data_IF_688153894910
#
_entry.id   IF_688153894910
#
_cell.length_a   1.000
_cell.length_b   1.000
_cell.length_c   1.000
_cell.angle_alpha   90.00
_cell.angle_beta   90.00
_cell.angle_gamma   90.00
#
_symmetry.space_group_name_H-M   'P 1'
#
loop_
_entity.id
_entity.type
_entity.pdbx_description
1 polymer ?
#
# COMPACT_ATOMS: atom_id res chain seq x y z
N UNK A 1 -2.11 4.92 -18.37
CA UNK A 1 -2.75 4.08 -16.68
C UNK A 1 -2.55 2.41 -16.68
N UNK A 2 -3.37 1.81 -17.58
CA UNK A 2 -3.83 0.13 -17.51
C UNK A 2 -1.74 -0.45 -17.78
N UNK A 3 -1.38 -0.22 -18.33
CA UNK A 3 0.20 -0.57 -18.60
C UNK A 3 0.63 -0.60 -17.70
N UNK A 4 0.46 0.16 -16.47
CA UNK A 4 1.26 0.32 -15.17
C UNK A 4 0.79 -1.30 -14.14
N UNK A 5 -0.23 -1.97 -14.59
CA UNK A 5 -0.91 -3.02 -13.72
C UNK A 5 -0.18 -3.98 -14.64
N UNK A 6 0.31 -4.14 -15.82
CA UNK A 6 1.38 -5.55 -16.50
C UNK A 6 2.82 -4.99 -15.48
N UNK A 7 2.86 -3.99 -15.72
CA UNK A 7 4.54 -3.68 -14.91
C UNK A 7 4.23 -4.07 -13.06
N UNK A 8 3.64 -3.79 -12.70
CA UNK A 8 3.54 -3.97 -11.16
C UNK A 8 3.33 -5.58 -10.99
N UNK A 9 2.39 -6.52 -12.17
CA UNK A 9 2.14 -7.73 -12.17
C UNK A 9 3.74 -8.25 -12.15
N UNK A 10 4.79 -7.71 -13.25
CA UNK A 10 6.13 -8.42 -13.45
C UNK A 10 6.91 -7.85 -12.67
N UNK A 11 6.88 -6.91 -12.27
CA UNK A 11 7.99 -6.39 -11.08
C UNK A 11 7.51 -7.51 -9.80
N UNK A 12 6.14 -6.92 -9.24
CA UNK A 12 6.06 -8.14 -7.67
C UNK A 12 6.51 -9.88 -7.78
N UNK A 13 5.91 -10.54 -8.93
CA UNK A 13 6.56 -11.77 -9.45
C UNK A 13 7.59 -12.06 -9.56
N UNK A 14 8.57 -11.00 -9.87
CA UNK A 14 10.02 -11.26 -10.69
C UNK A 14 10.56 -10.99 -8.59
N UNK A 15 10.05 -10.01 -7.64
CA UNK A 15 10.45 -9.93 -6.77
C UNK A 15 10.42 -11.41 -5.84
N UNK A 16 9.02 -11.77 -5.87
CA UNK A 16 8.94 -13.10 -5.20
C UNK A 16 9.81 -14.73 -5.81
N UNK A 17 9.89 -14.62 -6.94
CA UNK A 17 10.32 -15.68 -7.60
C UNK A 17 12.29 -15.45 -7.05
N UNK A 18 12.48 -14.19 -7.35
CA UNK A 18 14.16 -14.14 -7.44
C UNK A 18 14.16 -14.09 -5.88
N UNK A 19 13.47 -13.93 -4.68
CA UNK A 19 13.82 -14.27 -3.33
C UNK A 19 13.39 -15.64 -3.30
N UNK A 20 12.52 -16.12 -3.47
CA UNK A 20 12.51 -17.98 -3.36
C UNK A 20 13.79 -18.67 -4.15
N UNK A 21 14.11 -18.36 -5.28
CA UNK A 21 15.39 -18.39 -5.88
C UNK A 21 16.43 -18.54 -4.88
N UNK A 22 17.03 -17.82 -4.85
CA UNK A 22 18.05 -17.11 -4.58
C UNK A 22 18.50 -16.96 -3.08
N UNK A 23 17.24 -17.38 -2.27
CA UNK A 23 17.79 -17.05 -0.27
C UNK A 23 16.42 -18.29 0.16
N UNK A 24 15.76 -19.09 -0.52
CA UNK A 24 15.58 -20.13 0.16
C UNK A 24 16.29 -20.82 0.88
N UNK A 25 17.50 -21.26 -0.02
CA UNK A 25 18.12 -22.12 0.58
C UNK A 25 19.63 -21.80 1.97
N UNK A 26 19.60 -20.59 1.85
CA UNK A 26 20.29 -19.76 2.69
C UNK A 26 19.62 -20.09 4.40
N UNK A 27 20.42 -20.36 5.57
CA UNK A 27 19.95 -20.46 6.67
C UNK A 27 19.25 -19.44 7.90
N UNK A 28 20.15 -18.08 7.02
CA UNK A 28 19.99 -16.71 7.97
C UNK A 28 18.96 -16.19 6.59
N UNK A 29 19.19 -15.50 5.56
CA UNK A 29 17.95 -14.76 4.75
C UNK A 29 16.89 -15.49 4.53
N UNK A 30 16.76 -16.41 4.53
CA UNK A 30 15.58 -16.98 4.70
C UNK A 30 14.19 -16.25 5.99
N UNK A 31 14.99 -16.10 6.70
CA UNK A 31 14.10 -15.19 7.75
C UNK A 31 13.38 -14.15 7.57
N UNK A 32 14.35 -13.37 6.43
CA UNK A 32 13.73 -12.19 6.16
C UNK A 32 13.77 -11.99 4.65
N UNK A 33 13.16 -12.84 4.35
CA UNK A 33 12.51 -13.57 3.31
C UNK A 33 10.82 -12.33 2.45
N UNK A 34 10.42 -12.14 3.49
CA UNK A 34 9.21 -10.90 3.52
C UNK A 34 9.94 -9.46 2.81
N UNK A 35 10.96 -9.28 4.09
CA UNK A 35 11.87 -8.05 4.00
C UNK A 35 11.89 -7.92 2.61
N UNK A 36 13.42 -8.60 1.94
CA UNK A 36 13.46 -9.26 0.60
C UNK A 36 12.92 -9.02 -0.17
N UNK A 37 11.52 -9.78 -0.51
CA UNK A 37 10.39 -9.23 -1.42
C UNK A 37 9.81 -7.74 -1.59
N UNK A 38 9.89 -7.53 -0.65
CA UNK A 38 9.34 -5.92 -0.43
C UNK A 38 10.31 -4.87 -0.92
N UNK A 39 11.68 -5.17 -0.72
CA UNK A 39 12.98 -4.71 -1.16
C UNK A 39 12.79 -4.35 -2.53
N UNK A 40 13.31 -5.70 -3.44
CA UNK A 40 13.22 -6.21 -4.69
C UNK A 40 11.81 -5.49 -5.45
N UNK A 41 10.70 -5.40 -5.54
CA UNK A 41 9.83 -4.58 -5.67
C UNK A 41 9.76 -3.16 -5.77
N UNK A 42 10.42 -2.72 -4.49
CA UNK A 42 10.84 -1.28 -4.44
C UNK A 42 11.77 -0.93 -5.34
N UNK A 43 13.02 -1.45 -5.32
CA UNK A 43 13.90 -1.37 -6.37
C UNK A 43 13.39 -1.22 -7.40
N UNK A 44 12.80 -2.31 -7.89
CA UNK A 44 11.97 -2.12 -9.22
C UNK A 44 11.37 -1.49 -9.64
N UNK A 45 10.68 -1.15 -9.06
CA UNK A 45 9.46 0.37 -9.57
C UNK A 45 9.72 1.81 -8.90
N UNK A 46 11.02 2.00 -8.43
CA UNK A 46 11.81 3.25 -7.48
C UNK A 46 11.65 3.99 -9.03
N UNK A 47 12.44 3.75 -10.50
CA UNK A 47 12.37 4.71 -11.14
C UNK A 47 11.12 5.25 -11.65
N UNK A 48 9.92 4.69 -11.80
CA UNK A 48 8.79 5.29 -12.19
C UNK A 48 8.11 6.30 -11.00
N UNK A 49 8.05 5.84 -9.58
CA UNK A 49 7.82 6.48 -8.53
C UNK A 49 8.32 7.85 -8.61
N UNK A 50 9.73 8.21 -8.70
CA UNK A 50 10.94 9.28 -9.07
C UNK A 50 10.31 9.86 -10.41
N UNK A 51 10.14 9.31 -11.18
CA UNK A 51 9.72 10.16 -12.88
C UNK A 51 8.67 10.72 -12.38
N UNK A 52 7.31 10.07 -11.97
CA UNK A 52 5.84 10.56 -11.92
C UNK A 52 6.06 11.50 -10.75
N UNK A 53 6.75 11.63 -10.06
CA UNK A 53 6.59 12.81 -8.65
C UNK A 53 7.46 13.98 -9.05
N UNK A 54 8.29 13.84 -9.79
CA UNK A 54 9.36 14.98 -10.34
C UNK A 54 8.39 15.42 -11.76
N UNK A 55 7.60 15.32 -12.61
CA UNK A 55 6.59 15.35 -13.11
C UNK A 55 5.63 16.29 -12.96
N UNK A 56 4.88 16.02 -11.54
CA UNK A 56 3.50 16.30 -10.77
C UNK A 56 3.93 17.54 -10.13
N UNK A 57 5.01 17.71 -9.32
CA UNK A 57 5.88 19.11 -8.87
C UNK A 57 5.81 19.82 -10.08
N UNK A 58 6.55 19.49 -10.84
CA UNK A 58 6.04 21.06 -11.81
C UNK A 58 4.69 21.34 -12.04
N UNK A 59 3.59 20.69 -11.93
CA UNK A 59 2.26 21.52 -12.09
C UNK A 59 1.95 21.91 -11.01
N UNK A 60 2.60 21.75 -9.92
CA UNK A 60 2.24 22.38 -8.43
C UNK A 60 2.91 23.71 -8.31
N UNK A 61 3.77 24.22 -8.88
CA UNK A 61 4.30 25.74 -8.87
C UNK A 61 3.48 26.51 -9.00
N UNK A 62 2.80 26.68 -9.69
CA UNK A 62 1.53 27.17 -10.13
C UNK A 62 0.33 27.38 -9.07
N UNK A 63 -0.59 28.27 -8.25
CA UNK A 63 -1.55 27.85 -7.71
C UNK A 63 -2.75 27.15 -8.12
N UNK A 64 -3.70 26.18 -7.32
CA UNK A 64 -4.86 25.34 -7.49
C UNK A 64 -5.72 25.53 -6.68
N UNK A 65 -6.85 25.44 -7.06
CA UNK A 65 -7.61 25.08 -6.30
C UNK A 65 -7.67 23.69 -6.23
N UNK A 66 -8.93 22.80 -5.69
CA UNK A 66 -9.80 21.48 -5.02
C UNK A 66 -9.06 21.24 -6.44
N UNK A 67 -10.33 21.53 -7.42
CA UNK A 67 -10.67 20.92 -8.72
C UNK A 67 -9.22 20.73 -9.74
N UNK A 68 -8.65 21.99 -9.43
CA UNK A 68 -7.49 21.67 -10.24
C UNK A 68 -6.45 20.86 -10.03
N UNK A 69 -5.81 21.23 -8.46
CA UNK A 69 -5.54 19.80 -8.24
C UNK A 69 -5.54 18.55 -8.67
N UNK A 70 -6.73 18.25 -8.10
CA UNK A 70 -7.11 16.86 -8.77
C UNK A 70 -7.31 16.35 -10.38
N UNK A 71 -7.34 17.76 -11.30
CA UNK A 71 -7.63 17.36 -12.64
C UNK A 71 -5.87 17.29 -12.88
N UNK A 72 -5.22 17.99 -12.44
CA UNK A 72 -3.59 17.27 -12.78
C UNK A 72 -3.00 15.96 -12.20
N UNK A 73 -2.65 15.75 -10.68
CA UNK A 73 -2.75 14.76 -10.43
C UNK A 73 -3.54 13.28 -10.64
N UNK A 74 -4.71 13.46 -11.21
CA UNK A 74 -5.13 12.41 -11.54
C UNK A 74 -4.62 10.93 -12.43
N UNK A 75 -3.89 11.47 -13.21
CA UNK A 75 -3.28 10.53 -14.20
C UNK A 75 -2.27 9.49 -13.73
N UNK A 76 -1.45 10.37 -12.64
CA UNK A 76 -0.41 9.98 -11.66
C UNK A 76 -0.93 9.27 -10.94
N UNK A 77 -2.07 9.57 -10.24
CA UNK A 77 -2.86 8.75 -9.15
C UNK A 77 -3.31 7.68 -9.91
N UNK A 78 -3.92 7.37 -10.67
CA UNK A 78 -4.58 6.28 -11.44
C UNK A 78 -3.13 5.51 -11.98
N UNK A 79 -2.27 5.96 -12.52
CA UNK A 79 -0.89 5.03 -13.08
C UNK A 79 -0.66 4.33 -11.68
N UNK A 80 -0.46 5.07 -10.66
CA UNK A 80 0.03 4.38 -9.11
C UNK A 80 -0.85 3.34 -8.29
N UNK A 81 -2.26 3.85 -9.08
CA UNK A 81 -3.36 2.75 -8.58
C UNK A 81 -3.16 1.34 -9.88
N UNK A 82 -3.12 1.36 -10.79
CA UNK A 82 -3.08 0.07 -11.29
C UNK A 82 -1.52 -0.62 -11.04
N UNK A 83 -0.02 0.56 -11.02
CA UNK A 83 0.99 -0.52 -10.42
C UNK A 83 0.55 -1.13 -9.26
N UNK A 84 -0.37 -0.57 -8.42
CA UNK A 84 -0.37 -1.34 -6.93
C UNK A 84 -1.30 -2.47 -6.94
N UNK A 85 -2.54 -2.53 -8.13
CA UNK A 85 -3.33 -3.12 -8.23
C UNK A 85 -2.79 -4.76 -8.99
N UNK A 86 -1.63 -4.35 -10.03
CA UNK A 86 -0.45 -5.51 -10.31
C UNK A 86 0.00 -6.18 -9.24
N UNK A 87 0.68 -5.57 -8.19
CA UNK A 87 1.55 -5.78 -7.07
C UNK A 87 0.78 -6.84 -6.49
N UNK A 88 -0.68 -6.44 -5.52
CA UNK A 88 -2.23 -7.36 -4.92
C UNK A 88 -1.81 -8.81 -5.63
N UNK A 89 -2.24 -8.74 -7.14
CA UNK A 89 -3.04 -9.67 -7.73
C UNK A 89 -1.70 -10.48 -7.86
N UNK A 90 -0.25 -9.95 -8.37
CA UNK A 90 0.76 -11.28 -8.36
C UNK A 90 1.10 -11.55 -6.90
N UNK A 91 1.09 -10.63 -5.95
CA UNK A 91 1.88 -11.28 -5.01
C UNK A 91 0.63 -12.47 -4.28
N UNK A 92 -0.74 -12.03 -4.30
CA UNK A 92 -1.78 -13.01 -4.10
C UNK A 92 -1.67 -14.24 -4.88
N UNK A 93 -1.45 -13.69 -6.07
CA UNK A 93 -1.53 -15.48 -6.94
C UNK A 93 -0.10 -16.16 -6.02
N UNK A 94 0.81 -15.48 -6.32
CA UNK A 94 2.41 -16.84 -5.42
C UNK A 94 2.30 -16.91 -4.50
N UNK A 95 1.61 -16.06 -3.56
CA UNK A 95 1.67 -16.36 -2.06
C UNK A 95 0.65 -18.04 -2.10
N UNK A 96 -0.37 -18.13 -2.99
CA UNK A 96 -1.32 -19.19 -3.04
C UNK A 96 -0.10 -20.17 -3.77
N UNK A 97 -0.01 -20.43 -4.76
CA UNK A 97 0.57 -21.06 -5.44
C UNK A 97 2.01 -21.41 -5.00
N UNK A 98 2.86 -21.20 -4.02
CA UNK A 98 4.16 -21.53 -3.72
C UNK A 98 3.83 -21.93 -2.38
N UNK A 99 2.63 -21.20 -2.02
CA UNK A 99 1.99 -22.13 -0.45
C UNK A 99 3.54 -21.88 0.54
N UNK A 100 4.17 -20.71 0.51
CA UNK A 100 5.40 -20.39 1.33
C UNK A 100 4.97 -19.49 2.12
N UNK A 101 4.89 -19.35 3.69
CA UNK A 101 4.52 -18.13 4.53
C UNK A 101 5.63 -17.67 4.77
N UNK A 102 7.40 -18.26 4.13
CA UNK A 102 8.04 -17.43 4.71
C UNK A 102 8.61 -15.95 4.00
N UNK A 103 8.14 -16.61 2.44
CA UNK A 103 8.30 -15.15 1.80
C UNK A 103 7.30 -14.02 2.16
N UNK A 104 6.60 -13.56 2.91
CA UNK A 104 5.89 -12.66 3.01
C UNK A 104 5.58 -12.83 4.56
N UNK A 105 6.44 -13.35 5.86
CA UNK A 105 6.24 -13.59 6.81
C UNK A 105 5.94 -11.86 8.04
N UNK A 106 6.74 -11.20 7.72
CA UNK A 106 6.83 -9.94 8.30
C UNK A 106 5.54 -9.25 8.09
N UNK A 107 4.90 -9.42 7.07
CA UNK A 107 3.61 -8.48 6.32
C UNK A 107 2.18 -9.52 6.95
N UNK A 108 2.45 -11.11 7.01
CA UNK A 108 1.49 -12.05 7.58
C UNK A 108 1.85 -11.56 9.45
N UNK A 109 2.35 -10.86 9.22
CA UNK A 109 2.61 -10.38 11.26
C UNK A 109 2.28 -9.11 11.67
N UNK A 110 1.92 -8.15 10.69
CA UNK A 110 1.73 -6.54 10.61
C UNK A 110 0.15 -7.44 10.17
N UNK A 111 -0.12 -7.79 9.20
CA UNK A 111 -1.72 -7.79 8.93
C UNK A 111 -2.71 -8.44 10.59
N UNK A 112 -1.56 -9.71 11.47
CA UNK A 112 -2.45 -10.17 12.59
C UNK A 112 -2.36 -9.10 13.80
N UNK A 113 -0.97 -8.01 13.33
CA UNK A 113 -0.87 -7.17 14.55
C UNK A 113 -1.94 -6.43 14.56
N UNK A 114 -2.34 -5.81 13.28
CA UNK A 114 -3.49 -4.77 12.77
C UNK A 114 -5.21 -5.73 13.42
N UNK A 115 -5.57 -6.69 13.15
CA UNK A 115 -6.72 -7.35 12.77
C UNK A 115 -6.74 -8.56 13.91
N UNK A 116 -5.79 -9.07 14.80
CA UNK A 116 -5.77 -9.96 15.75
C UNK A 116 -4.93 -9.71 17.08
N UNK A 117 -4.72 -8.13 17.26
CA UNK A 117 -4.22 -7.81 18.51
C UNK A 117 -3.68 -8.46 19.56
N UNK A 118 -4.82 -9.33 20.29
CA UNK A 118 -4.52 -10.55 21.29
C UNK A 118 -4.10 -11.87 21.06
N UNK A 119 -3.94 -11.82 19.68
CA UNK A 119 -3.58 -13.15 19.14
C UNK A 119 -2.92 -13.63 18.40
N UNK A 120 -1.99 -12.62 17.87
CA UNK A 120 -1.13 -12.53 16.58
C UNK A 120 -0.39 -13.90 16.62
N UNK A 121 0.24 -14.85 17.59
CA UNK A 121 0.46 -16.02 17.19
C UNK A 121 -0.36 -17.11 16.24
N UNK A 122 -1.51 -17.39 17.07
CA UNK A 122 -3.10 -17.58 16.40
C UNK A 122 -3.10 -17.12 15.18
N UNK A 123 -3.26 -16.35 14.76
CA UNK A 123 -3.26 -15.39 13.52
C UNK A 123 -2.28 -16.06 12.43
N UNK A 124 -1.00 -15.52 12.89
CA UNK A 124 0.08 -16.03 12.06
C UNK A 124 0.38 -17.62 11.69
N UNK A 125 -0.41 -18.26 12.54
CA UNK A 125 -0.34 -20.17 12.69
C UNK A 125 -1.62 -20.15 11.66
N UNK A 126 -2.54 -19.59 11.82
CA UNK A 126 -3.53 -19.48 11.03
C UNK A 126 -3.34 -19.44 9.44
N UNK A 127 -2.58 -17.82 9.45
CA UNK A 127 -1.79 -17.81 7.71
C UNK A 127 -0.95 -18.56 6.89
N UNK A 128 -0.24 -19.37 8.20
CA UNK A 128 1.13 -19.94 7.53
C UNK A 128 0.43 -21.51 7.58
N UNK A 129 -0.68 -21.84 7.53
CA UNK A 129 -0.47 -23.54 7.98
C UNK A 129 -1.93 -23.64 6.81
N UNK A 130 -2.20 -22.72 5.89
CA UNK A 130 -3.45 -22.47 5.52
C UNK A 130 -4.82 -23.20 6.16
N UNK A 131 -4.83 -23.49 7.51
CA UNK A 131 -5.90 -24.29 8.35
C UNK A 131 -6.88 -22.57 8.30
N UNK A 132 -8.36 -23.12 8.43
CA UNK A 132 -9.41 -21.90 8.77
C UNK A 132 -9.80 -22.39 10.13
N UNK A 133 -9.04 -21.10 11.24
CA UNK A 133 -9.44 -21.20 12.65
C UNK A 133 -10.68 -19.83 12.17
N UNK A 134 -11.69 -20.43 13.20
CA UNK A 134 -12.81 -19.32 12.82
C UNK A 134 -12.08 -18.09 14.54
N UNK A 135 -10.90 -17.23 13.71
CA UNK A 135 -10.87 -16.24 15.15
C UNK A 135 -12.10 -15.30 15.61
N UNK A 136 -13.24 -15.62 16.18
CA UNK A 136 -14.50 -14.43 16.34
C UNK A 136 -13.94 -13.94 17.75
N UNK A 137 -13.15 -12.62 17.54
CA UNK A 137 -13.18 -11.95 18.45
C UNK A 137 -14.12 -10.44 18.41
N UNK A 138 -15.11 -10.45 19.42
CA UNK A 138 -16.11 -9.72 19.55
C UNK A 138 -15.59 -8.31 19.86
N UNK A 139 -15.06 -7.69 18.55
CA UNK A 139 -14.59 -6.27 18.82
C UNK A 139 -15.94 -5.01 19.00
N UNK A 140 -16.24 -4.11 19.33
CA UNK A 140 -16.83 -3.17 19.02
C UNK A 140 -17.23 -2.64 17.66
N UNK A 141 -18.04 -2.36 16.86
CA UNK A 141 -17.83 -1.45 16.06
C UNK A 141 -16.97 0.09 15.64
N UNK A 142 -17.41 0.53 17.02
CA UNK A 142 -16.16 1.58 17.18
C UNK A 142 -14.96 1.40 17.73
N UNK A 143 -14.71 0.58 18.68
CA UNK A 143 -12.98 0.32 18.81
C UNK A 143 -12.35 -0.30 17.59
N UNK A 144 -12.99 -1.16 16.83
CA UNK A 144 -12.41 -1.48 15.61
C UNK A 144 -11.85 -0.53 14.28
N UNK A 145 -13.08 0.49 14.23
CA UNK A 145 -12.45 1.81 13.20
C UNK A 145 -11.59 2.20 14.48
N UNK A 146 -11.58 2.96 15.34
CA UNK A 146 -10.22 3.66 15.49
C UNK A 146 -9.43 3.24 15.65
N UNK A 147 -9.48 1.69 15.79
CA UNK A 147 -7.74 1.09 15.55
C UNK A 147 -7.23 0.93 14.17
N UNK A 148 -8.02 1.00 13.32
CA UNK A 148 -8.16 1.03 11.90
C UNK A 148 -7.62 2.42 11.26
N UNK A 149 -8.13 3.07 11.86
CA UNK A 149 -8.60 4.91 11.32
C UNK A 149 -6.72 5.24 11.70
N UNK A 150 -6.63 4.64 13.21
CA UNK A 150 -4.95 4.89 13.61
C UNK A 150 -3.94 4.12 12.83
N UNK A 151 -4.27 3.14 12.70
CA UNK A 151 -3.01 2.49 11.59
C UNK A 151 -2.91 3.09 10.57
N UNK A 152 -3.96 3.22 9.88
CA UNK A 152 -3.58 3.97 8.48
C UNK A 152 -3.04 4.84 8.39
N UNK A 153 -3.36 5.68 9.49
CA UNK A 153 -3.06 7.75 9.23
C UNK A 153 -1.54 7.54 9.66
N UNK A 154 -0.84 6.24 10.91
CA UNK A 154 0.51 5.82 10.37
C UNK A 154 1.03 5.55 9.08
N UNK A 155 0.41 4.75 8.60
CA UNK A 155 0.80 4.61 6.68
C UNK A 155 0.85 6.07 6.50
N UNK A 156 -0.01 6.32 6.84
CA UNK A 156 -0.34 7.64 5.69
C UNK A 156 1.03 8.58 6.00
N UNK A 157 1.12 8.89 7.58
CA UNK A 157 2.18 9.74 8.37
C UNK A 157 3.64 9.42 7.56
N UNK A 158 4.39 7.89 7.61
CA UNK A 158 5.28 7.16 6.95
C UNK A 158 5.68 7.02 5.47
N UNK A 159 4.61 7.43 4.70
CA UNK A 159 4.34 7.36 3.35
C UNK A 159 4.83 9.10 2.84
N UNK A 160 4.22 10.04 3.78
CA UNK A 160 4.53 11.46 3.22
C UNK A 160 5.92 11.37 4.42
N UNK A 161 6.61 11.02 5.00
CA UNK A 161 8.15 11.49 5.36
C UNK A 161 9.10 10.60 4.49
N UNK A 162 8.85 9.50 4.20
CA UNK A 162 9.64 8.35 3.12
C UNK A 162 9.74 9.59 2.08
N UNK A 163 8.26 9.51 1.11
CA UNK A 163 8.35 10.29 0.15
C UNK A 163 9.18 12.20 0.07
N UNK A 164 9.22 12.99 1.17
CA UNK A 164 9.75 13.94 1.26
C UNK A 164 11.34 13.78 1.65
N UNK A 165 11.61 12.52 2.37
CA UNK A 165 13.21 12.06 2.14
C UNK A 165 14.02 11.83 1.17
N UNK A 166 12.88 10.89 0.19
CA UNK A 166 14.09 9.86 -0.69
C UNK A 166 13.07 10.21 -1.82
N UNK A 167 12.04 11.63 -1.84
CA UNK A 167 11.39 11.62 -3.33
C UNK A 167 10.35 10.40 -3.58
N UNK A 168 11.29 9.47 -4.11
CA UNK A 168 10.30 7.89 -4.08
C UNK A 168 9.91 6.69 -3.38
N UNK A 169 10.38 7.43 -2.34
CA UNK A 169 10.57 6.60 -0.83
C UNK A 169 8.99 5.58 -0.59
N UNK A 170 8.02 5.87 -0.91
CA UNK A 170 6.54 6.14 -0.53
C UNK A 170 6.49 4.37 -1.37
N UNK A 171 7.43 4.10 -2.47
CA UNK A 171 7.38 3.13 -3.19
C UNK A 171 7.32 1.69 -1.97
N UNK A 172 8.37 1.89 -1.09
CA UNK A 172 8.27 0.96 0.03
C UNK A 172 7.23 0.28 0.87
N UNK A 173 6.52 2.04 1.03
CA UNK A 173 5.41 1.32 2.15
C UNK A 173 4.06 1.11 1.09
N UNK A 174 4.09 1.24 -0.10
CA UNK A 174 3.37 0.90 -1.11
C UNK A 174 2.95 -0.49 -1.29
N UNK A 175 4.48 -0.91 -1.73
CA UNK A 175 4.42 -2.42 -1.82
C UNK A 175 4.53 -3.32 -0.63
N UNK A 176 4.78 -2.69 0.59
CA UNK A 176 4.51 -3.72 1.76
C UNK A 176 3.10 -3.14 2.30
N UNK A 177 2.05 -2.46 2.27
CA UNK A 177 1.27 -2.68 2.34
C UNK A 177 0.14 -3.74 1.01
N UNK A 178 0.75 -4.07 -0.07
CA UNK A 178 0.23 -4.75 -1.34
C UNK A 178 0.48 -6.23 -1.10
N UNK A 179 1.43 -6.66 -0.04
CA UNK A 179 1.90 -7.85 0.62
C UNK A 179 1.07 -8.10 1.69
N UNK A 180 0.84 -6.98 2.88
CA UNK A 180 0.03 -7.62 3.50
C UNK A 180 -1.43 -7.86 3.28
N UNK A 181 -1.77 -7.09 2.27
CA UNK A 181 -3.12 -7.49 1.29
C UNK A 181 -3.28 -8.51 0.82
N UNK A 182 -2.20 -8.81 -0.05
CA UNK A 182 -1.65 -10.25 -0.67
C UNK A 182 -1.83 -11.37 0.81
N UNK A 183 -1.60 -11.00 2.03
CA UNK A 183 -1.78 -12.08 2.77
C UNK A 183 -3.10 -12.29 3.27
N UNK A 184 -4.19 -11.21 3.61
CA UNK A 184 -5.46 -10.85 3.94
C UNK A 184 -6.27 -12.16 2.46
N UNK A 185 -5.90 -11.25 1.32
CA UNK A 185 -6.38 -12.27 0.11
C UNK A 185 -6.38 -14.07 0.38
N UNK A 186 -4.90 -14.59 0.65
CA UNK A 186 -5.01 -15.89 1.18
C UNK A 186 -6.22 -16.58 2.08
N UNK A 187 -6.18 -15.88 2.84
CA UNK A 187 -7.47 -16.17 3.99
C UNK A 187 -8.94 -16.16 3.67
N UNK A 188 -8.89 -15.09 2.65
CA UNK A 188 -10.40 -14.57 2.09
C UNK A 188 -10.55 -15.45 0.55
N UNK A 189 -10.08 -16.44 0.17
CA UNK A 189 -9.83 -16.92 -1.01
C UNK A 189 -9.76 -18.69 -0.72
N UNK A 190 -9.45 -18.68 1.17
CA UNK A 190 -9.87 -19.80 1.49
C UNK A 190 -8.59 -20.84 1.17
N UNK A 191 -7.78 -19.82 0.68
CA UNK A 191 -6.21 -20.84 0.25
C UNK A 191 -6.65 -21.24 -0.98
N UNK A 192 -7.53 -20.89 -2.16
CA UNK A 192 -7.75 -21.38 -3.27
C UNK A 192 -7.90 -20.47 -4.80
N UNK A 193 -7.28 -20.77 -5.43
CA UNK A 193 -6.26 -20.14 -6.64
C UNK A 193 -7.72 -19.57 -6.86
N UNK A 194 -8.99 -20.41 -7.13
CA UNK A 194 -10.50 -20.27 -7.90
C UNK A 194 -10.83 -18.84 -6.98
N UNK A 195 -10.77 -18.67 -5.54
CA UNK A 195 -11.12 -17.87 -5.19
C UNK A 195 -10.58 -16.54 -4.94
N UNK A 196 -9.23 -16.22 -5.32
CA UNK A 196 -8.36 -15.19 -5.64
C UNK A 196 -9.46 -13.87 -6.06
N UNK A 197 -9.89 -13.66 -6.99
CA UNK A 197 -11.26 -12.47 -7.60
C UNK A 197 -12.00 -12.35 -6.38
N UNK A 198 -12.62 -13.26 -5.93
CA UNK A 198 -13.42 -12.50 -4.66
C UNK A 198 -12.67 -12.05 -3.10
N UNK A 199 -11.66 -12.63 -2.90
CA UNK A 199 -10.40 -12.37 -1.81
C UNK A 199 -10.27 -11.12 -2.13
N UNK A 200 -9.79 -10.70 -3.53
CA UNK A 200 -9.40 -9.51 -3.91
C UNK A 200 -10.71 -8.61 -4.11
N UNK A 201 -11.95 -8.95 -4.44
CA UNK A 201 -13.08 -7.65 -4.19
C UNK A 201 -13.50 -7.09 -3.00
N UNK A 202 -13.22 -8.39 -2.21
CA UNK A 202 -13.42 -8.01 -0.33
C UNK A 202 -13.16 -7.43 -0.05
N UNK A 203 -11.40 -6.92 -0.48
CA UNK A 203 -10.89 -5.83 0.45
C UNK A 203 -10.61 -4.67 -0.41
N UNK A 204 -10.78 -4.64 -1.66
CA UNK A 204 -10.98 -3.60 -2.97
C UNK A 204 -12.00 -2.62 -2.59
N UNK A 205 -13.12 -3.00 -1.76
CA UNK A 205 -14.18 -2.45 -1.44
C UNK A 205 -13.89 -0.73 -0.67
N UNK A 206 -12.87 -0.80 0.58
CA UNK A 206 -12.16 0.16 1.09
C UNK A 206 -10.86 0.38 1.08
N UNK A 207 -10.09 -1.02 0.58
CA UNK A 207 -8.96 -0.95 -0.14
C UNK A 207 -8.59 0.70 -1.33
N UNK A 208 -9.24 0.54 -1.99
CA UNK A 208 -9.31 1.65 -3.04
C UNK A 208 -9.43 2.74 -2.52
N UNK A 209 -10.06 2.92 -1.67
CA UNK A 209 -10.49 4.59 -1.41
C UNK A 209 -8.91 4.90 -0.17
N UNK A 210 -8.33 3.92 0.87
CA UNK A 210 -7.07 3.60 1.37
C UNK A 210 -6.04 4.17 0.75
N UNK A 211 -5.65 3.31 -0.40
CA UNK A 211 -4.36 3.38 -1.08
C UNK A 211 -4.24 5.07 -1.96
N UNK A 212 -5.41 5.09 -2.26
CA UNK A 212 -5.61 6.27 -2.64
C UNK A 212 -5.44 7.41 -2.01
N UNK A 213 -5.52 7.95 -0.66
CA UNK A 213 -5.41 8.33 0.00
C UNK A 213 -3.48 8.00 0.39
N UNK A 214 -3.25 6.81 0.57
CA UNK A 214 -1.58 6.72 0.38
C UNK A 214 -0.62 7.11 -0.62
N UNK A 215 -1.64 7.18 -1.83
CA UNK A 215 -0.77 8.02 -2.98
C UNK A 215 -1.17 9.49 -3.11
N UNK A 216 -2.34 10.49 -2.62
CA UNK A 216 -2.23 11.95 -1.89
C UNK A 216 -1.13 11.58 -1.37
N UNK A 217 -0.92 10.93 -0.44
CA UNK A 217 0.33 11.53 0.63
C UNK A 217 1.62 11.36 0.01
N UNK A 218 1.65 10.52 -0.51
CA UNK A 218 3.12 9.92 -1.15
C UNK A 218 3.49 11.56 -2.40
N UNK A 219 2.88 12.04 -3.00
CA UNK A 219 2.21 12.92 -3.80
C UNK A 219 2.77 14.00 -2.82
N UNK A 220 1.83 14.62 -2.40
CA UNK A 220 2.15 15.64 -1.01
C UNK A 220 3.93 15.65 -0.93
N UNK A 221 4.52 14.93 0.04
CA UNK A 221 5.33 14.24 0.63
C UNK A 221 6.65 14.56 -0.69
N UNK A 222 6.77 13.94 -1.89
CA UNK A 222 7.76 13.98 -2.86
C UNK A 222 7.10 15.44 -3.61
N UNK A 223 6.52 16.14 -3.47
CA UNK A 223 6.18 17.50 -4.43
C UNK A 223 7.21 18.29 -3.09
N UNK A 224 6.70 18.56 -1.98
CA UNK A 224 7.43 19.45 -0.81
C UNK A 224 8.65 18.71 -1.03
N UNK A 225 9.62 17.82 -0.98
CA UNK A 225 10.55 17.51 -0.58
C UNK A 225 11.53 17.82 -1.91
N UNK A 226 11.00 17.70 -3.50
CA UNK A 226 11.17 18.31 -4.68
C UNK A 226 11.45 19.83 -4.76
N UNK A 227 10.04 20.69 -4.27
CA UNK A 227 10.33 21.56 -4.51
C UNK A 227 11.07 22.21 -3.61
N UNK A 228 11.15 22.00 -2.19
CA UNK A 228 12.56 23.07 -1.46
C UNK A 228 13.70 22.51 -2.13
N UNK A 229 14.12 21.63 -3.05
CA UNK A 229 15.65 21.53 -3.56
C UNK A 229 15.59 22.46 -4.56
N UNK A 230 14.26 22.39 -5.97
CA UNK A 230 14.11 22.79 -6.95
C UNK A 230 14.17 24.61 -6.48
N UNK A 231 13.16 25.12 -5.68
CA UNK A 231 12.64 26.74 -5.88
C UNK A 231 12.94 27.09 -4.80
N UNK A 232 13.76 26.94 -3.62
CA UNK A 232 14.46 26.89 -2.06
C UNK A 232 12.88 28.01 -1.20
N UNK A 233 13.19 27.44 -0.05
CA UNK A 233 12.15 28.28 0.61
C UNK A 233 11.57 29.12 1.23
N UNK A 234 12.47 29.83 0.67
CA UNK A 234 11.82 31.37 0.52
C UNK A 234 10.89 31.84 -0.78
N UNK A 235 10.63 30.93 -1.74
CA UNK A 235 10.39 31.55 -2.97
C UNK A 235 8.59 31.49 -3.14
N UNK A 236 7.66 32.80 -3.70
CA UNK A 236 6.24 32.46 -3.80
C UNK A 236 5.68 31.18 -4.65
N UNK A 237 6.67 30.57 -5.29
CA UNK A 237 6.74 28.97 -6.41
C UNK A 237 6.54 28.16 -5.30
N UNK A 238 7.56 27.97 -4.02
CA UNK A 238 7.69 27.09 -2.73
C UNK A 238 6.28 27.32 -1.88
N UNK A 239 5.67 28.44 -1.65
CA UNK A 239 4.66 29.03 -0.90
C UNK A 239 3.27 28.30 -1.29
N UNK A 240 3.55 27.99 -3.11
CA UNK A 240 2.10 27.68 -4.20
C UNK A 240 2.31 26.12 -3.68
N UNK A 241 3.14 25.46 -3.98
CA UNK A 241 3.62 23.74 -3.80
C UNK A 241 3.19 23.60 -2.26
N UNK A 242 3.64 24.39 -1.13
CA UNK A 242 3.24 24.08 0.12
C UNK A 242 1.36 23.85 0.60
N UNK A 243 0.76 25.09 -0.27
CA UNK A 243 -0.49 25.13 -0.10
C UNK A 243 -1.37 24.46 -1.03
N UNK A 244 -0.30 23.69 -2.07
CA UNK A 244 -1.43 22.71 -3.22
C UNK A 244 -0.94 21.39 -2.33
N UNK A 245 0.12 20.99 -1.39
CA UNK A 245 0.15 19.62 -0.68
C UNK A 245 -0.28 19.65 0.31
N UNK A 246 -1.02 20.87 1.13
CA UNK A 246 -1.60 20.96 2.29
C UNK A 246 -3.25 20.56 1.60
N UNK A 247 -3.63 21.06 0.52
CA UNK A 247 -4.98 20.71 -0.12
C UNK A 247 -5.03 19.12 -0.35
N UNK A 248 -4.02 18.63 -0.66
CA UNK A 248 -3.88 16.74 -1.16
C UNK A 248 -3.90 15.92 0.12
N UNK A 249 -2.83 16.64 1.15
CA UNK A 249 -3.24 16.00 2.66
C UNK A 249 -4.48 15.97 3.54
N UNK A 250 -5.30 17.11 3.21
CA UNK A 250 -6.87 17.41 3.50
C UNK A 250 -7.80 16.65 2.39
N UNK A 251 -7.67 16.44 1.55
CA UNK A 251 -8.32 15.37 0.77
C UNK A 251 -7.79 14.05 1.47
N UNK A 252 -6.56 13.88 0.92
CA UNK A 252 -6.61 12.29 1.41
C UNK A 252 -6.75 11.38 3.00
N UNK A 253 -6.98 12.51 4.05
CA UNK A 253 -7.67 12.77 5.51
C UNK A 253 -8.89 12.04 5.19
N UNK A 254 -9.84 13.10 4.50
CA UNK A 254 -11.31 12.66 4.27
C UNK A 254 -11.11 11.83 3.47
N UNK A 255 -10.89 10.89 2.64
CA UNK A 255 -11.11 9.57 1.87
C UNK A 255 -10.36 8.65 2.96
N UNK A 256 -9.86 8.65 4.16
CA UNK A 256 -8.98 7.53 4.74
C UNK A 256 -10.24 7.53 5.73
N UNK A 257 -10.99 8.43 6.26
CA UNK A 257 -12.17 7.97 7.34
C UNK A 257 -12.66 7.83 6.56
N UNK A 258 -13.68 7.87 5.29
CA UNK A 258 -14.12 7.04 4.62
C UNK A 258 -14.15 5.56 4.47
N UNK A 259 -12.67 5.68 4.08
CA UNK A 259 -12.07 3.67 3.88
C UNK A 259 -11.92 3.57 4.88
N UNK A 260 -11.83 3.98 6.22
CA UNK A 260 -12.25 3.22 7.19
C UNK A 260 -13.34 2.73 7.93
N UNK A 261 -14.53 3.90 7.48
CA UNK A 261 -15.89 3.56 7.59
C UNK A 261 -16.83 2.84 6.68
N UNK A 262 -15.78 2.62 5.67
CA UNK A 262 -16.20 1.52 4.21
C UNK A 262 -15.71 0.00 4.68
N UNK A 263 -14.64 0.14 5.20
CA UNK A 263 -13.64 -1.44 5.88
C UNK A 263 -15.38 -1.97 7.19
N UNK A 264 -15.26 -0.62 8.50
CA UNK A 264 -15.86 -1.25 9.71
C UNK A 264 -17.90 -2.08 8.92
N UNK A 265 -17.99 -1.03 8.59
CA UNK A 265 -19.74 -0.63 8.54
C UNK A 265 -20.03 -1.43 7.18
N UNK A 266 -19.25 -1.16 5.72
CA UNK A 266 -20.12 -1.18 4.60
C UNK A 266 -19.79 -2.17 3.96
N UNK A 267 -18.33 -3.27 4.53
CA UNK A 267 -17.37 -4.28 3.73
C UNK A 267 -18.29 -5.56 4.04
N UNK A 268 -18.47 -5.42 5.52
CA UNK A 268 -18.83 -6.71 6.09
C UNK A 268 -20.59 -6.91 5.75
N UNK A 269 -21.63 -5.96 4.96
CA UNK A 269 -22.60 -6.15 4.62
C UNK A 269 -22.49 -7.14 3.58
N UNK A 270 -21.55 -7.30 3.32
CA UNK A 270 -21.46 -7.61 1.44
C UNK A 270 -20.52 -9.52 1.66
N UNK A 271 -19.98 -9.30 2.46
CA UNK A 271 -18.67 -10.62 3.00
C UNK A 271 -18.74 -11.11 4.60
#
# INVERSE_FOLDING_TARGET
>A
PWKMFFIGLLYASLSIILVKLFFSGDPVLVKYSGLLVVTFCTMFSLPFMFYIIKQEEKEDEYPGGIRRIWSVHKDAMLALIFLFLGFVVAFSFWFLVLQDSTLLNAQIETYCAINAPEQIEGCVAQYSTGGFLSLTGGVTGMARFTSILENNLYVMIFTIMLSLIFGAGAIFILAWNATVIASAVGVFAQFQISEIPRGILRYMIHGLPEITTYFLAALAGGIIGTGIIRNGIKSERFVHVIENALILLFIAIVILIIAGLMEVYFTPLFF
#
